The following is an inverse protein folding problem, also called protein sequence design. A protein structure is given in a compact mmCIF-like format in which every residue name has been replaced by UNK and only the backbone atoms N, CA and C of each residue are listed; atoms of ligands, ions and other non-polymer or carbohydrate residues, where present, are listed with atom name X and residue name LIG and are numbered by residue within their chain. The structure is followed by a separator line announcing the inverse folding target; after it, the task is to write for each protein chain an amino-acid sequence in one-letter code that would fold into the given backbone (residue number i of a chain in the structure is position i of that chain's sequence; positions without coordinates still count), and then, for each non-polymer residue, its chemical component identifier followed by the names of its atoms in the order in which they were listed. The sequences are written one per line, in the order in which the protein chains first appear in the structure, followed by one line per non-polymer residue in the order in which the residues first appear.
data_IF_526439336260
#
_entry.id   IF_526439336260
#
_cell.length_a   1.000
_cell.length_b   1.000
_cell.length_c   1.000
_cell.angle_alpha   90.00
_cell.angle_beta   90.00
_cell.angle_gamma   90.00
#
_symmetry.space_group_name_H-M   'P 1'
#
loop_
_entity.id
_entity.type
_entity.pdbx_description
1 polymer ?
#
# COMPACT_ATOMS: atom_id res chain seq x y z
N UNK A 1 9.73 -1.28 12.43
CA UNK A 1 10.25 -0.04 12.33
C UNK A 1 8.85 0.76 12.00
N UNK A 2 8.05 0.66 10.72
CA UNK A 2 6.86 1.46 10.59
C UNK A 2 5.72 1.74 11.47
N UNK A 3 5.10 0.43 11.96
CA UNK A 3 4.24 -0.32 13.09
C UNK A 3 4.47 0.69 14.20
N UNK A 4 5.25 0.70 14.76
CA UNK A 4 5.88 1.76 16.10
C UNK A 4 6.23 3.09 15.74
N UNK A 5 6.38 3.72 14.41
CA UNK A 5 6.33 5.00 14.12
C UNK A 5 4.61 5.06 14.06
N UNK A 6 4.03 4.62 13.60
CA UNK A 6 2.47 5.10 13.79
C UNK A 6 1.58 4.92 15.14
N UNK A 7 2.01 3.83 15.80
CA UNK A 7 1.26 3.82 17.39
C UNK A 7 2.51 4.99 17.84
N UNK A 8 3.01 5.71 17.78
CA UNK A 8 4.06 6.97 18.54
C UNK A 8 3.20 8.23 17.42
N UNK A 9 3.51 8.58 16.39
CA UNK A 9 2.34 9.29 15.99
C UNK A 9 1.22 8.39 14.92
N UNK A 10 -0.11 8.84 15.25
CA UNK A 10 -0.88 8.23 14.36
C UNK A 10 -1.04 9.13 12.93
N UNK A 11 -0.91 10.21 13.40
CA UNK A 11 -1.10 11.55 11.98
C UNK A 11 0.32 11.60 11.02
N UNK A 12 0.96 10.61 11.56
CA UNK A 12 2.55 10.73 11.15
C UNK A 12 2.39 10.15 9.72
N UNK A 13 3.83 9.87 9.14
CA UNK A 13 4.76 8.97 7.74
C UNK A 13 3.60 7.79 7.97
N UNK A 14 4.29 7.03 8.64
CA UNK A 14 3.50 5.83 8.50
C UNK A 14 2.11 5.27 8.66
N UNK A 15 1.37 5.00 8.10
CA UNK A 15 -0.18 4.70 7.79
C UNK A 15 -0.16 3.15 7.77
N UNK A 16 -1.30 2.49 8.62
CA UNK A 16 -1.69 0.97 8.24
C UNK A 16 -2.90 1.43 7.05
N UNK A 17 -2.15 0.34 5.77
CA UNK A 17 -2.70 -0.22 4.90
C UNK A 17 -3.71 -1.54 5.12
N UNK A 18 -4.79 -2.24 4.88
CA UNK A 18 -5.04 -3.35 5.60
C UNK A 18 -5.07 -4.27 4.07
N UNK A 19 -4.76 -5.27 4.41
CA UNK A 19 -4.32 -6.50 2.80
C UNK A 19 -5.56 -7.35 2.85
N UNK A 20 -6.70 -7.08 2.67
CA UNK A 20 -7.97 -7.83 3.03
C UNK A 20 -8.53 -8.13 1.49
N UNK A 21 -8.30 -7.16 0.25
CA UNK A 21 -9.27 -7.51 -0.56
C UNK A 21 -8.07 -7.77 -1.87
N UNK A 22 -7.60 -9.21 -1.80
CA UNK A 22 -5.98 -9.64 -2.69
C UNK A 22 -7.20 -9.65 -4.04
N UNK A 23 -6.00 -9.21 -5.00
CA UNK A 23 -6.72 -8.90 -6.78
C UNK A 23 -6.32 -10.19 -7.31
N UNK A 24 -4.63 -10.37 -6.82
CA UNK A 24 -3.48 -11.19 -7.69
C UNK A 24 -2.67 -11.68 -6.52
N UNK A 25 -2.73 -12.91 -5.89
CA UNK A 25 -1.40 -13.16 -5.26
C UNK A 25 0.01 -13.49 -5.75
N UNK A 26 -0.25 -14.31 -7.07
CA UNK A 26 0.99 -14.20 -7.86
C UNK A 26 1.74 -12.96 -7.91
N UNK A 27 1.40 -12.09 -8.16
CA UNK A 27 2.31 -10.28 -8.03
C UNK A 27 2.09 -9.83 -6.62
N UNK A 28 0.61 -10.34 -6.18
CA UNK A 28 0.98 -9.26 -4.50
C UNK A 28 0.13 -8.34 -4.78
N UNK A 29 -1.14 -7.96 -5.31
CA UNK A 29 -1.52 -7.06 -5.78
C UNK A 29 -3.26 -7.25 -4.91
N UNK A 30 -3.37 -6.21 -3.88
CA UNK A 30 -4.34 -5.84 -3.14
C UNK A 30 -4.95 -4.77 -3.65
N UNK A 31 -6.68 -4.28 -3.37
CA UNK A 31 -7.44 -3.53 -3.95
C UNK A 31 -6.68 -1.92 -2.66
N UNK A 32 -6.86 -2.64 -1.45
CA UNK A 32 -6.65 -1.55 -0.66
C UNK A 32 -5.09 -1.19 -0.28
N UNK A 33 -4.29 -1.87 -0.92
CA UNK A 33 -3.25 -0.82 -0.95
C UNK A 33 -3.14 -0.03 -1.91
N UNK A 34 -3.72 -0.25 -3.39
CA UNK A 34 -3.85 0.65 -4.45
C UNK A 34 -4.37 1.81 -4.37
N UNK A 35 -5.57 1.55 -3.45
CA UNK A 35 -6.17 2.81 -2.85
C UNK A 35 -5.45 3.47 -2.28
N UNK A 36 -4.68 3.24 -1.12
CA UNK A 36 -3.88 4.00 -0.25
C UNK A 36 -2.62 4.56 -1.05
N UNK A 37 -2.23 3.95 -2.64
CA UNK A 37 -1.09 4.17 -3.20
C UNK A 37 -1.07 5.42 -3.84
N UNK A 38 -2.77 5.46 -4.32
CA UNK A 38 -2.85 6.19 -5.19
C UNK A 38 -3.50 7.69 -4.04
N UNK A 39 -4.08 7.56 -3.22
CA UNK A 39 -4.56 8.46 -1.81
C UNK A 39 -3.05 9.38 -1.62
N UNK A 40 -1.68 8.69 -1.42
CA UNK A 40 -0.61 9.01 -0.51
C UNK A 40 -0.05 9.71 -1.99
N UNK A 41 -0.23 9.51 -3.23
CA UNK A 41 0.78 9.82 -4.13
C UNK A 41 0.17 10.82 -4.77
N UNK A 42 -1.09 11.62 -4.68
CA UNK A 42 -1.64 12.59 -4.83
C UNK A 42 -2.41 11.95 -6.54
N UNK A 43 -2.62 10.75 -6.86
CA UNK A 43 -2.42 9.96 -8.00
C UNK A 43 -1.54 10.22 -9.10
N UNK A 44 -0.41 10.47 -8.52
CA UNK A 44 0.98 9.65 -9.32
C UNK A 44 1.21 8.29 -10.04
N UNK A 45 0.66 7.74 -8.67
CA UNK A 45 0.39 5.91 -8.76
C UNK A 45 -0.63 5.78 -8.47
N UNK A 46 -1.80 4.77 -9.53
CA UNK A 46 -2.74 4.05 -9.09
C UNK A 46 -2.79 2.46 -8.56
N UNK A 47 -1.95 2.12 -8.78
CA UNK A 47 -1.42 0.52 -8.48
C UNK A 47 -0.21 0.18 -8.44
N UNK A 48 0.00 -0.48 -7.76
CA UNK A 48 1.29 -1.86 -7.41
C UNK A 48 1.68 -2.72 -7.32
N UNK A 49 2.52 -3.88 -7.90
CA UNK A 49 2.67 -4.93 -7.70
C UNK A 49 3.58 -5.47 -6.35
N UNK A 50 3.25 -6.05 -5.49
CA UNK A 50 4.48 -6.22 -4.38
C UNK A 50 5.70 -7.36 -5.09
N UNK A 51 5.33 -7.93 -5.65
CA UNK A 51 6.17 -9.24 -5.70
C UNK A 51 6.69 -9.31 -7.37
N UNK A 52 6.45 -8.27 -8.23
CA UNK A 52 7.12 -8.19 -9.77
C UNK A 52 7.50 -6.75 -9.61
N UNK A 53 9.31 -6.87 -10.31
CA UNK A 53 9.44 -5.70 -10.82
C UNK A 53 9.30 -5.09 -12.64
N UNK A 54 8.45 -6.04 -13.32
CA UNK A 54 8.07 -6.25 -14.55
C UNK A 54 6.67 -5.73 -14.81
N UNK A 55 5.91 -5.62 -13.89
CA UNK A 55 4.40 -5.85 -14.05
C UNK A 55 3.70 -4.64 -12.97
N UNK A 56 2.76 -3.79 -13.76
CA UNK A 56 2.36 -2.80 -12.53
C UNK A 56 1.39 -2.82 -12.90
#
# INVERSE_FOLDING_TARGET
DAKATNELDPNGPCQIVPKTRLIDERVGRYEDVNEAVSKYSHGALEQVTLYSIMED
#
